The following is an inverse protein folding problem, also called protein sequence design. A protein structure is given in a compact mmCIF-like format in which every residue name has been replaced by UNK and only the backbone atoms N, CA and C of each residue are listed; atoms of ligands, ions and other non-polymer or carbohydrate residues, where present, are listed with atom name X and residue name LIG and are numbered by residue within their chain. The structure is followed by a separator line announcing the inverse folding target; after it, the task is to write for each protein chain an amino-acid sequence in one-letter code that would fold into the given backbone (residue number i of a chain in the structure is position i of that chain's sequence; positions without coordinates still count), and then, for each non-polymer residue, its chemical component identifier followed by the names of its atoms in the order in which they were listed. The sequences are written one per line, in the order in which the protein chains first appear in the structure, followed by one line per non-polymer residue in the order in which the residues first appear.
data_IF_542092542711
#
_entry.id   IF_542092542711
#
_cell.length_a   1.000
_cell.length_b   1.000
_cell.length_c   1.000
_cell.angle_alpha   90.00
_cell.angle_beta   90.00
_cell.angle_gamma   90.00
#
_symmetry.space_group_name_H-M   'P 1'
#
loop_
_entity.id
_entity.type
_entity.pdbx_description
1 polymer ?
#
# COMPACT_ATOMS: atom_id res chain seq x y z
N UNK A 1 -41.19 -36.41 -1.07
CA UNK A 1 -41.19 -35.11 -1.50
C UNK A 1 -40.02 -34.89 -1.40
N UNK A 2 -38.71 -34.81 -2.96
CA UNK A 2 -37.24 -34.67 -2.85
C UNK A 2 -37.03 -33.07 -3.39
N UNK A 3 -36.71 -32.20 -1.79
CA UNK A 3 -36.41 -31.38 -2.47
C UNK A 3 -35.11 -31.04 -3.17
N UNK A 4 -35.26 -30.93 -4.46
CA UNK A 4 -34.15 -29.93 -5.50
C UNK A 4 -33.27 -28.85 -4.68
N UNK A 5 -32.41 -29.37 -3.89
CA UNK A 5 -31.49 -28.24 -3.74
C UNK A 5 -30.64 -27.48 -5.12
N UNK A 6 -31.28 -26.49 -5.27
CA UNK A 6 -30.81 -25.11 -6.15
C UNK A 6 -29.75 -25.15 -6.16
N UNK A 7 -28.41 -25.46 -6.79
CA UNK A 7 -27.04 -24.99 -6.74
C UNK A 7 -26.89 -24.21 -7.63
N UNK A 8 -27.24 -22.62 -7.85
CA UNK A 8 -27.13 -21.93 -8.84
C UNK A 8 -25.42 -22.10 -8.97
N UNK A 9 -25.40 -21.94 -10.35
CA UNK A 9 -23.93 -21.88 -10.53
C UNK A 9 -23.47 -20.50 -10.68
N UNK A 10 -23.03 -20.35 -9.14
CA UNK A 10 -21.96 -18.89 -9.98
C UNK A 10 -20.79 -18.64 -10.06
N UNK A 11 -20.95 -18.15 -11.23
CA UNK A 11 -19.70 -18.00 -12.50
C UNK A 11 -18.63 -17.44 -11.68
N UNK A 12 -17.58 -18.13 -11.39
CA UNK A 12 -15.93 -18.07 -10.78
C UNK A 12 -15.58 -16.49 -11.14
N UNK A 13 -15.65 -16.16 -11.83
CA UNK A 13 -15.18 -14.27 -12.14
C UNK A 13 -16.27 -13.35 -11.18
N UNK A 14 -17.09 -13.73 -11.30
CA UNK A 14 -18.03 -13.10 -10.18
C UNK A 14 -17.84 -13.02 -8.98
N UNK A 15 -17.69 -13.97 -8.60
CA UNK A 15 -17.49 -14.75 -7.04
C UNK A 15 -16.14 -14.13 -6.83
N UNK A 16 -14.96 -14.23 -7.46
CA UNK A 16 -13.68 -13.49 -7.68
C UNK A 16 -13.41 -12.05 -7.35
N UNK A 17 -14.08 -11.47 -8.43
CA UNK A 17 -14.63 -10.32 -8.04
C UNK A 17 -15.41 -9.41 -7.31
N UNK A 18 -16.13 -10.02 -6.59
CA UNK A 18 -16.53 -10.13 -5.34
C UNK A 18 -16.04 -10.45 -3.83
N UNK A 19 -15.20 -10.82 -4.24
CA UNK A 19 -14.18 -12.05 -3.03
C UNK A 19 -13.52 -11.44 -2.27
N UNK A 20 -13.10 -11.50 -1.02
CA UNK A 20 -11.99 -11.09 -0.60
C UNK A 20 -10.86 -11.09 -0.80
N UNK A 21 -10.59 -12.41 -1.70
CA UNK A 21 -9.56 -12.23 -2.42
C UNK A 21 -9.29 -10.92 -3.58
N UNK A 22 -10.06 -10.87 -4.22
CA UNK A 22 -9.69 -10.00 -5.26
C UNK A 22 -9.31 -8.24 -4.81
N UNK A 23 -10.30 -8.27 -3.47
CA UNK A 23 -10.02 -7.04 -2.19
C UNK A 23 -8.46 -7.02 -2.45
N UNK A 24 -7.95 -8.00 -2.19
CA UNK A 24 -6.40 -7.90 -1.21
C UNK A 24 -5.79 -7.94 -3.03
N UNK A 25 -5.83 -8.76 -3.73
CA UNK A 25 -5.26 -8.16 -5.03
C UNK A 25 -4.79 -7.31 -5.06
N UNK A 26 -6.23 -6.30 -5.60
CA UNK A 26 -6.63 -4.64 -6.04
C UNK A 26 -5.22 -4.27 -4.66
N UNK A 27 -5.61 -4.04 -3.89
CA UNK A 27 -4.60 -3.72 -2.68
C UNK A 27 -3.42 -3.97 -3.25
N UNK A 28 -2.55 -5.05 -3.12
CA UNK A 28 -1.34 -5.16 -3.28
C UNK A 28 -1.10 -4.81 -4.70
N UNK A 29 -1.57 -4.58 -5.92
CA UNK A 29 -1.32 -4.06 -7.30
C UNK A 29 -1.11 -2.63 -6.72
N UNK A 30 -2.44 -2.15 -6.13
CA UNK A 30 -2.13 -0.23 -5.98
C UNK A 30 -0.92 0.10 -5.03
N UNK A 31 -0.72 -0.75 -4.10
CA UNK A 31 0.36 -0.70 -2.72
C UNK A 31 2.07 -0.98 -3.84
N UNK A 32 1.92 -1.56 -4.93
CA UNK A 32 3.56 -1.70 -5.72
C UNK A 32 3.43 -0.50 -6.89
N UNK A 33 1.84 0.45 -7.63
CA UNK A 33 2.02 0.97 -7.90
C UNK A 33 2.11 1.89 -7.25
N UNK A 34 2.22 2.95 -5.83
CA UNK A 34 2.71 3.19 -5.17
C UNK A 34 3.82 3.39 -4.50
N UNK A 35 4.64 1.96 -4.44
CA UNK A 35 6.25 2.28 -3.91
C UNK A 35 7.02 2.33 -5.36
N UNK A 36 6.59 2.49 -6.52
CA UNK A 36 7.06 2.71 -8.35
C UNK A 36 6.98 4.02 -8.28
N UNK A 37 5.87 4.67 -7.48
CA UNK A 37 5.81 6.44 -7.53
C UNK A 37 6.51 7.11 -6.64
N UNK A 38 6.43 6.58 -5.51
CA UNK A 38 7.38 6.67 -4.78
C UNK A 38 8.65 7.12 -4.64
N UNK A 39 9.23 5.93 -5.16
CA UNK A 39 10.39 5.52 -5.84
C UNK A 39 11.24 6.88 -6.68
N UNK A 40 10.29 7.32 -7.32
CA UNK A 40 11.13 8.23 -8.53
C UNK A 40 10.54 9.66 -7.90
N UNK A 41 9.97 9.53 -6.54
CA UNK A 41 9.75 10.76 -5.81
C UNK A 41 10.67 11.01 -4.61
N UNK A 42 10.95 9.89 -3.90
CA UNK A 42 11.82 10.07 -2.72
C UNK A 42 13.35 10.21 -3.11
N UNK A 43 13.92 10.40 -1.66
CA UNK A 43 15.74 11.44 -2.30
C UNK A 43 16.19 9.78 -2.63
N UNK A 44 16.87 9.79 -3.35
CA UNK A 44 17.56 8.88 -4.04
C UNK A 44 18.46 8.08 -2.69
N UNK A 45 19.05 8.50 -1.92
CA UNK A 45 19.23 7.84 -0.65
C UNK A 45 18.73 7.17 -0.21
N UNK A 46 17.62 7.25 -0.25
CA UNK A 46 16.49 6.45 0.78
C UNK A 46 15.85 5.41 -0.20
N UNK A 47 16.18 5.24 -1.29
CA UNK A 47 15.60 3.80 -2.28
C UNK A 47 16.45 2.62 -1.39
N UNK A 48 15.23 2.04 -1.33
CA UNK A 48 15.16 0.38 -0.79
C UNK A 48 15.25 0.76 0.60
N UNK A 49 15.13 2.03 1.12
CA UNK A 49 15.27 1.47 2.93
C UNK A 49 13.97 2.07 2.96
N UNK A 50 12.83 2.24 2.14
CA UNK A 50 11.24 1.93 2.65
C UNK A 50 10.58 1.15 2.08
N UNK A 51 9.47 0.99 2.05
CA UNK A 51 8.12 0.13 1.70
C UNK A 51 7.16 0.96 2.47
N UNK A 52 5.69 0.79 1.68
CA UNK A 52 4.77 0.73 2.20
C UNK A 52 4.03 -0.18 2.36
N UNK A 53 3.80 0.06 3.88
CA UNK A 53 3.03 -1.42 4.05
C UNK A 53 2.11 -1.65 4.33
N UNK A 54 0.97 -0.37 4.26
CA UNK A 54 -0.32 -0.48 4.35
C UNK A 54 -0.96 1.43 3.94
N UNK A 55 -2.21 0.63 3.57
CA UNK A 55 -2.92 2.20 3.04
C UNK A 55 -4.13 2.11 3.68
N UNK A 56 -4.75 3.14 4.40
CA UNK A 56 -6.39 3.12 4.96
C UNK A 56 -7.06 4.39 4.56
N UNK A 57 -7.77 4.48 4.68
CA UNK A 57 -9.02 5.57 4.20
C UNK A 57 -8.43 7.08 4.02
N UNK A 58 -7.27 7.03 4.70
CA UNK A 58 -6.85 8.85 5.04
C UNK A 58 -5.27 8.93 5.74
N UNK A 59 -4.79 7.72 5.39
CA UNK A 59 -3.36 7.28 6.02
C UNK A 59 -2.29 6.14 4.99
N UNK A 60 -0.86 6.69 4.56
CA UNK A 60 -0.23 6.06 4.08
C UNK A 60 0.51 5.71 4.99
N UNK A 61 0.48 4.07 5.26
CA UNK A 61 1.96 3.18 6.56
C UNK A 61 2.83 3.10 5.89
N UNK A 62 3.94 3.55 6.23
CA UNK A 62 5.42 3.40 5.29
C UNK A 62 6.36 3.05 6.44
N UNK A 63 6.83 2.23 6.06
CA UNK A 63 7.97 1.20 7.17
C UNK A 63 9.26 1.71 6.34
N UNK A 64 10.20 1.97 7.41
CA UNK A 64 11.87 2.21 6.67
C UNK A 64 12.64 1.61 7.65
N UNK A 65 13.62 1.37 7.24
CA UNK A 65 15.05 0.69 7.86
C UNK A 65 15.30 0.97 9.16
N UNK A 66 15.35 2.01 9.07
CA UNK A 66 16.41 2.78 10.64
C UNK A 66 15.46 4.14 11.09
N UNK A 67 15.75 4.86 12.14
CA UNK A 67 15.74 6.21 12.53
C UNK A 67 16.29 7.24 11.31
N UNK A 68 17.08 7.47 11.22
CA UNK A 68 18.04 7.93 10.07
C UNK A 68 17.06 8.13 8.95
N UNK A 69 16.84 7.00 8.10
CA UNK A 69 15.60 7.26 6.88
C UNK A 69 14.22 7.98 7.71
N UNK A 70 13.89 7.68 8.43
CA UNK A 70 12.40 7.72 9.48
C UNK A 70 12.36 9.95 9.08
N UNK A 71 13.66 9.87 9.63
CA UNK A 71 14.10 11.63 9.67
C UNK A 71 14.20 12.35 9.13
N UNK A 72 14.87 11.71 7.45
CA UNK A 72 14.89 12.25 5.97
C UNK A 72 13.54 12.46 5.74
N UNK A 73 12.98 11.19 5.87
CA UNK A 73 11.24 11.39 5.38
C UNK A 73 10.20 12.20 5.79
N UNK A 74 10.23 12.36 7.09
CA UNK A 74 9.77 13.34 8.28
C UNK A 74 10.29 14.33 7.53
N UNK A 75 11.23 14.99 7.25
CA UNK A 75 11.44 15.88 6.84
C UNK A 75 11.01 16.61 5.89
N UNK A 76 10.81 15.59 4.79
CA UNK A 76 10.09 16.22 3.67
C UNK A 76 9.03 15.51 3.50
N UNK A 77 8.29 15.35 4.41
CA UNK A 77 6.70 14.98 4.89
C UNK A 77 6.01 15.50 4.34
N UNK A 78 5.51 16.76 3.88
CA UNK A 78 4.97 17.74 3.56
C UNK A 78 4.69 17.67 1.75
N UNK A 79 5.49 17.85 1.31
CA UNK A 79 6.34 17.59 -0.07
C UNK A 79 5.11 16.48 -0.35
N UNK A 80 5.97 15.29 0.07
CA UNK A 80 5.41 14.11 -0.07
C UNK A 80 4.12 14.00 0.14
N UNK A 81 3.24 14.21 1.17
CA UNK A 81 2.50 14.38 1.00
C UNK A 81 1.50 15.06 -0.08
N UNK A 82 1.50 16.36 -0.59
CA UNK A 82 1.19 16.93 -1.54
C UNK A 82 0.99 15.94 -2.96
N UNK A 83 2.41 15.47 -3.11
CA UNK A 83 2.38 14.43 -4.28
C UNK A 83 1.48 13.71 -3.74
N UNK A 84 1.64 12.91 -3.45
CA UNK A 84 0.89 11.57 -2.51
C UNK A 84 -0.95 11.96 -3.19
N UNK A 85 -0.66 13.35 -2.71
CA UNK A 85 -2.63 13.51 -2.43
C UNK A 85 -2.95 14.25 -4.13
N UNK A 86 -2.06 14.36 -5.08
CA UNK A 86 -2.70 14.20 -6.72
C UNK A 86 -2.89 13.32 -6.85
N UNK A 87 -2.80 11.78 -6.80
CA UNK A 87 -3.78 10.91 -6.83
C UNK A 87 -4.30 10.53 -5.99
N UNK A 88 -4.53 11.13 -4.92
CA UNK A 88 -5.07 9.75 -3.83
C UNK A 88 -5.59 11.51 -2.43
N UNK A 89 -6.45 12.27 -2.78
CA UNK A 89 -6.92 13.23 -2.22
C UNK A 89 -7.32 13.13 -0.80
N UNK A 90 -7.87 11.61 -0.27
CA UNK A 90 -8.82 11.54 0.47
C UNK A 90 -7.37 11.09 1.59
N UNK A 91 -6.01 10.94 1.47
CA UNK A 91 -4.67 10.52 2.25
C UNK A 91 -4.24 12.00 2.75
N UNK A 92 -4.50 12.38 3.68
CA UNK A 92 -4.26 13.19 4.73
C UNK A 92 -2.72 13.06 5.52
N UNK A 93 -2.31 12.13 5.73
CA UNK A 93 -0.68 11.76 6.68
C UNK A 93 -0.03 10.47 6.29
N UNK A 94 0.68 10.65 5.95
CA UNK A 94 1.69 9.73 6.15
C UNK A 94 2.53 9.27 7.33
N UNK A 95 2.51 8.22 7.50
CA UNK A 95 2.69 7.86 9.00
C UNK A 95 4.01 6.50 8.78
N UNK A 96 5.75 7.26 9.48
CA UNK A 96 6.37 6.16 9.56
C UNK A 96 6.83 5.79 10.46
N UNK A 97 6.89 3.65 10.29
CA UNK A 97 7.52 3.75 11.44
C UNK A 97 8.79 2.42 11.05
N UNK A 98 9.83 2.15 12.13
CA UNK A 98 10.65 1.34 11.86
C UNK A 98 10.85 0.09 11.67
N UNK A 99 11.49 -0.53 10.62
CA UNK A 99 10.97 -2.09 10.37
C UNK A 99 12.95 -2.18 9.81
N UNK A 100 13.50 -2.81 11.07
CA UNK A 100 14.91 -3.22 10.78
C UNK A 100 15.26 -4.53 9.53
N UNK A 101 14.15 -5.80 9.51
CA UNK A 101 13.94 -6.49 8.68
C UNK A 101 14.51 -6.04 7.13
N UNK A 102 13.81 -4.98 7.19
CA UNK A 102 13.38 -4.47 5.68
C UNK A 102 14.93 -4.23 4.61
N UNK A 103 16.47 -4.24 5.26
CA UNK A 103 17.77 -4.55 4.86
C UNK A 103 17.92 -5.66 4.92
N UNK A 104 17.47 -7.16 5.80
CA UNK A 104 17.86 -8.48 5.26
C UNK A 104 17.29 -9.08 3.97
N UNK A 105 16.84 -8.15 3.13
CA UNK A 105 15.66 -8.43 1.88
C UNK A 105 16.26 -8.02 0.92
N UNK A 106 17.37 -7.53 0.85
CA UNK A 106 17.90 -6.57 -0.47
C UNK A 106 19.10 -7.83 -0.59
#
# INVERSE_FOLDING_TARGET
MTQKRYQKVMNIKDLLNTSSFAKLMKKGLFINELNHKLDKLFPVQCKGLYRIANCTENSLNIEVTNAMVRQNLLFCQHELLQIVQQDMPEITQLKFSINPELNKTN
#
